data_IF_944516154955
#
_entry.id   IF_944516154955
#
_cell.length_a   1.000
_cell.length_b   1.000
_cell.length_c   1.000
_cell.angle_alpha   90.00
_cell.angle_beta   90.00
_cell.angle_gamma   90.00
#
_symmetry.space_group_name_H-M   'P 1'
#
loop_
_entity.id
_entity.type
_entity.pdbx_description
1 polymer ?
#
# COMPACT_ATOMS: atom_id res chain seq x y z
N UNK A 1 -26.05 -1.41 -15.81
CA UNK A 1 -27.55 -0.81 -14.90
C UNK A 1 -26.86 -1.06 -13.32
N UNK A 2 -27.37 -0.11 -12.67
CA UNK A 2 -27.09 0.86 -11.00
C UNK A 2 -27.98 0.51 -10.57
N UNK A 3 -27.81 0.18 -8.88
CA UNK A 3 -29.15 -0.03 -7.94
C UNK A 3 -28.43 1.00 -7.04
N UNK A 4 -29.45 1.01 -5.56
CA UNK A 4 -28.93 1.76 -4.25
C UNK A 4 -28.64 0.95 -3.89
N UNK A 5 -27.36 1.64 -3.03
CA UNK A 5 -27.04 0.36 -1.99
C UNK A 5 -28.00 -0.14 -1.08
N UNK A 6 -28.55 -1.49 -0.37
CA UNK A 6 -28.83 -1.58 0.47
C UNK A 6 -28.34 -1.92 1.85
N UNK A 7 -28.58 -2.70 2.85
CA UNK A 7 -27.74 -2.96 3.88
C UNK A 7 -27.61 -4.58 3.69
N UNK A 8 -28.03 -5.27 2.39
CA UNK A 8 -27.48 -6.62 2.58
C UNK A 8 -26.84 -7.16 1.26
N UNK A 9 -26.46 -6.29 0.35
CA UNK A 9 -25.90 -6.28 -0.93
C UNK A 9 -23.85 -7.03 0.06
N UNK A 10 -23.85 -7.85 -0.09
CA UNK A 10 -22.21 -8.17 0.19
C UNK A 10 -21.39 -7.69 -1.01
N UNK A 11 -20.34 -5.98 -0.82
CA UNK A 11 -19.31 -6.10 -1.66
C UNK A 11 -18.55 -7.27 -1.73
N UNK A 12 -18.83 -8.11 -3.02
CA UNK A 12 -18.02 -9.24 -3.01
C UNK A 12 -16.04 -8.75 -3.09
N UNK A 13 -16.00 -7.70 -3.52
CA UNK A 13 -14.46 -7.15 -3.64
C UNK A 13 -14.21 -5.90 -2.90
N UNK A 14 -13.56 -5.95 -1.79
CA UNK A 14 -13.82 -4.58 -0.76
C UNK A 14 -12.42 -4.49 -0.56
N UNK A 15 -11.73 -3.03 0.15
CA UNK A 15 -10.24 -3.50 0.26
C UNK A 15 -10.66 -2.35 1.83
N UNK A 16 -9.77 -1.94 2.58
CA UNK A 16 -9.36 -1.29 3.77
C UNK A 16 -8.24 -0.64 3.32
N UNK A 17 -9.06 0.18 3.07
CA UNK A 17 -8.01 1.89 2.57
C UNK A 17 -7.48 2.64 4.16
N UNK A 18 -6.23 2.50 4.62
CA UNK A 18 -6.04 3.18 5.75
C UNK A 18 -6.09 4.68 5.47
N UNK A 19 -6.40 4.58 6.48
CA UNK A 19 -7.53 6.71 6.69
C UNK A 19 -6.13 7.55 6.80
N UNK A 20 -4.84 6.84 7.63
CA UNK A 20 -3.56 7.69 7.84
C UNK A 20 -3.07 8.15 6.20
N UNK A 21 -3.29 7.74 5.65
CA UNK A 21 -2.60 7.93 3.95
C UNK A 21 -3.31 9.10 3.66
N UNK A 22 -4.50 9.61 3.85
CA UNK A 22 -5.06 10.76 3.95
C UNK A 22 -4.18 11.99 4.04
N UNK A 23 -3.37 12.14 5.12
CA UNK A 23 -2.43 13.14 5.70
C UNK A 23 -1.31 13.05 5.15
N UNK A 24 -0.68 11.81 4.32
CA UNK A 24 0.52 11.82 3.36
C UNK A 24 0.67 12.50 2.27
N UNK A 25 1.65 13.43 1.97
CA UNK A 25 2.13 13.79 0.87
C UNK A 25 2.60 12.91 -0.37
N UNK A 26 1.98 11.80 -0.58
CA UNK A 26 2.40 10.59 -1.56
C UNK A 26 1.46 11.12 -2.51
N UNK A 27 1.31 10.41 -4.02
CA UNK A 27 0.69 10.97 -5.00
C UNK A 27 -0.54 9.52 -4.95
N UNK A 28 -1.54 9.70 -5.48
CA UNK A 28 -2.79 8.73 -5.57
C UNK A 28 -2.55 7.22 -5.89
N UNK A 29 -1.91 7.21 -6.85
CA UNK A 29 -1.33 5.65 -7.34
C UNK A 29 -0.19 4.88 -5.85
N UNK A 30 0.54 5.79 -5.25
CA UNK A 30 1.50 5.42 -3.87
C UNK A 30 0.39 4.87 -2.73
N UNK A 31 -0.72 5.76 -2.87
CA UNK A 31 -2.07 5.54 -1.93
C UNK A 31 -2.27 3.94 -1.75
N UNK A 32 -2.57 3.92 -3.22
CA UNK A 32 -3.30 2.75 -3.83
C UNK A 32 -2.48 1.59 -3.94
N UNK A 33 -1.38 1.93 -4.27
CA UNK A 33 -0.45 0.62 -3.84
C UNK A 33 -0.22 0.30 -2.51
N UNK A 34 0.40 1.22 -1.37
CA UNK A 34 0.33 0.90 -0.11
C UNK A 34 -0.95 0.10 0.23
N UNK A 35 -2.48 0.09 -0.19
CA UNK A 35 -3.44 -0.29 0.12
C UNK A 35 -3.79 -1.76 -0.45
N UNK A 36 -3.39 -2.03 -1.67
CA UNK A 36 -2.85 -3.37 -1.74
C UNK A 36 -2.41 -4.22 -0.82
N UNK A 37 -1.27 -3.30 -0.80
CA UNK A 37 -0.12 -4.10 0.16
C UNK A 37 -0.74 -4.69 1.47
N UNK A 38 -1.36 -3.98 2.01
CA UNK A 38 -1.71 -4.06 3.58
C UNK A 38 -2.39 -4.89 3.69
N UNK A 39 -3.65 -4.73 2.45
CA UNK A 39 -4.88 -5.75 2.65
C UNK A 39 -4.46 -7.34 2.12
N UNK A 40 -3.36 -7.37 0.97
CA UNK A 40 -2.99 -8.36 1.03
C UNK A 40 -1.69 -9.23 2.41
N UNK A 41 -1.61 -8.02 3.17
CA UNK A 41 -0.85 -8.45 4.59
C UNK A 41 -2.51 -9.09 5.75
N UNK A 42 -3.24 -8.30 5.71
CA UNK A 42 -4.26 -8.59 6.37
C UNK A 42 -4.75 -10.69 6.11
N UNK A 43 -5.08 -10.19 4.78
CA UNK A 43 -5.66 -12.13 4.38
C UNK A 43 -4.45 -12.97 4.17
N UNK A 44 -3.54 -12.65 4.13
CA UNK A 44 -2.36 -13.56 3.33
C UNK A 44 -1.07 -13.48 4.75
N UNK A 45 -0.62 -12.05 4.91
CA UNK A 45 0.36 -12.57 5.20
C UNK A 45 1.10 -13.60 6.35
N UNK A 46 2.31 -13.59 6.23
CA UNK A 46 2.90 -14.51 7.44
C UNK A 46 4.49 -14.03 8.09
N UNK A 47 4.75 -13.42 9.30
CA UNK A 47 5.82 -13.11 9.77
C UNK A 47 7.26 -13.59 9.06
N UNK A 48 8.08 -12.94 8.94
CA UNK A 48 9.30 -13.48 8.89
C UNK A 48 10.09 -14.33 10.35
N UNK A 49 11.04 -14.92 10.64
CA UNK A 49 11.57 -15.32 11.29
C UNK A 49 11.95 -14.16 12.87
N UNK A 50 11.89 -12.72 12.08
CA UNK A 50 11.89 -11.59 13.23
C UNK A 50 10.03 -10.94 13.88
N UNK A 51 9.16 -12.26 13.41
CA UNK A 51 8.03 -11.31 13.65
C UNK A 51 7.66 -10.05 12.87
N UNK A 52 8.36 -9.41 11.64
CA UNK A 52 8.06 -8.62 10.72
C UNK A 52 6.97 -9.28 9.95
N UNK A 53 5.84 -8.48 9.50
CA UNK A 53 5.15 -8.97 8.43
C UNK A 53 5.84 -8.32 6.83
N UNK A 54 5.35 -9.48 5.40
CA UNK A 54 6.24 -8.88 4.54
C UNK A 54 4.92 -9.47 3.36
N UNK A 55 5.07 -9.00 2.22
CA UNK A 55 4.25 -9.13 1.47
C UNK A 55 5.03 -9.63 -0.12
N UNK A 56 4.88 -10.43 -0.93
CA UNK A 56 5.58 -10.42 -2.22
C UNK A 56 4.90 -10.54 -3.46
N UNK A 57 3.89 -9.58 -3.71
CA UNK A 57 3.15 -9.50 -4.83
C UNK A 57 3.93 -8.92 -5.85
N UNK A 58 4.30 -9.31 -7.15
CA UNK A 58 4.96 -8.77 -8.20
C UNK A 58 4.49 -7.67 -8.49
N UNK A 59 5.29 -6.58 -9.05
CA UNK A 59 4.78 -5.22 -9.46
C UNK A 59 3.72 -5.61 -10.65
N UNK A 60 4.23 -6.61 -11.70
CA UNK A 60 2.89 -6.67 -12.51
C UNK A 60 1.74 -6.98 -11.74
N UNK A 61 1.57 -7.49 -10.83
CA UNK A 61 0.32 -8.13 -10.59
C UNK A 61 -0.06 -6.75 -10.22
N UNK A 62 -0.04 -6.25 -9.02
CA UNK A 62 0.30 -4.45 -8.60
C UNK A 62 -0.47 -3.73 -9.73
N UNK A 63 0.26 -3.53 -10.98
CA UNK A 63 -0.18 -3.06 -12.07
C UNK A 63 -1.28 -3.30 -12.83
N UNK A 64 -1.50 -4.41 -12.60
CA UNK A 64 -2.73 -5.03 -13.48
C UNK A 64 -4.35 -4.68 -12.53
N UNK A 65 -4.15 -5.03 -11.32
CA UNK A 65 -4.88 -4.92 -10.15
C UNK A 65 -5.18 -3.16 -10.71
N UNK A 66 -4.40 -2.25 -10.24
CA UNK A 66 -4.58 -0.57 -10.24
C UNK A 66 -4.66 -0.19 -11.41
N UNK A 67 -4.53 -0.80 -12.47
CA UNK A 67 -5.07 -0.49 -14.25
C UNK A 67 -3.77 0.72 -14.45
N UNK A 68 -2.32 0.25 -14.17
CA UNK A 68 -1.62 0.96 -14.28
C UNK A 68 -0.42 0.26 -15.06
N UNK A 69 0.79 1.20 -15.48
CA UNK A 69 1.51 0.53 -15.56
C UNK A 69 3.05 0.42 -14.74
N UNK A 70 3.02 -1.16 -15.42
CA UNK A 70 4.59 -1.39 -14.33
C UNK A 70 5.76 -0.17 -13.67
N UNK A 71 5.63 0.57 -14.56
CA UNK A 71 6.53 2.17 -14.31
C UNK A 71 6.34 2.87 -13.23
N UNK A 72 4.82 3.29 -13.81
CA UNK A 72 3.99 3.91 -12.75
C UNK A 72 4.18 3.61 -11.26
N UNK A 73 3.76 2.30 -11.10
CA UNK A 73 3.74 1.52 -9.87
C UNK A 73 5.50 1.35 -9.42
N UNK A 74 6.35 1.18 -10.38
CA UNK A 74 8.00 1.29 -9.45
C UNK A 74 7.94 2.82 -8.63
N UNK A 75 7.40 3.61 -9.44
CA UNK A 75 7.67 5.32 -8.37
C UNK A 75 6.50 5.09 -7.68
N UNK A 76 5.52 4.44 -7.67
CA UNK A 76 4.89 4.67 -6.52
C UNK A 76 5.41 3.65 -5.04
N UNK A 77 5.96 2.62 -5.43
CA UNK A 77 6.73 2.32 -4.40
C UNK A 77 8.18 3.08 -3.79
N UNK A 78 8.56 3.33 -5.05
CA UNK A 78 9.88 4.39 -4.40
C UNK A 78 9.16 5.52 -3.52
N UNK A 79 8.41 6.31 -3.91
CA UNK A 79 7.79 7.24 -3.13
C UNK A 79 7.06 7.10 -1.72
N UNK A 80 6.55 5.53 -1.49
CA UNK A 80 6.21 4.92 -0.65
C UNK A 80 7.57 4.77 0.54
N UNK A 81 8.44 4.05 -0.63
CA UNK A 81 10.06 4.02 0.34
C UNK A 81 10.59 5.30 1.16
N UNK A 82 10.65 6.67 0.26
CA UNK A 82 10.98 7.71 0.45
C UNK A 82 10.55 8.40 1.80
N UNK A 83 8.63 8.35 2.08
CA UNK A 83 7.87 8.48 2.48
C UNK A 83 7.86 7.50 3.99
N UNK A 84 9.27 6.57 4.32
CA UNK A 84 8.66 5.83 5.60
C UNK A 84 7.81 4.90 5.78
N UNK A 85 7.35 4.66 4.48
CA UNK A 85 6.07 3.88 4.49
C UNK A 85 5.91 2.16 4.07
N UNK A 86 7.24 2.00 3.53
CA UNK A 86 7.45 0.66 2.98
C UNK A 86 8.90 0.78 2.61
N UNK A 87 9.74 -1.11 3.69
CA UNK A 87 10.79 -1.31 3.33
C UNK A 87 10.90 -2.42 1.94
N UNK A 88 11.45 -2.30 1.29
CA UNK A 88 11.57 -3.41 0.10
C UNK A 88 13.51 -4.28 0.46
N UNK A 89 12.78 -5.50 0.34
CA UNK A 89 14.39 -6.26 0.47
C UNK A 89 14.36 -7.17 -0.66
N UNK A 90 15.51 -7.81 -1.74
CA UNK A 90 15.80 -8.83 -2.45
C UNK A 90 16.24 -9.80 -1.35
N UNK A 91 16.30 -11.24 -1.61
CA UNK A 91 16.93 -12.01 -0.94
C UNK A 91 18.02 -12.62 -2.12
N UNK A 92 17.78 -12.28 -3.89
CA UNK A 92 18.67 -13.13 -4.47
C UNK A 92 18.20 -11.80 -6.01
N UNK A 93 18.98 -11.72 -6.86
CA UNK A 93 19.24 -11.23 -8.27
C UNK A 93 17.78 -12.07 -8.85
N UNK A 94 17.16 -11.36 -9.40
CA UNK A 94 15.56 -12.10 -10.03
C UNK A 94 14.48 -12.32 -9.08
N UNK A 95 14.99 -11.95 -7.78
CA UNK A 95 13.58 -12.48 -6.94
C UNK A 95 12.75 -11.41 -6.80
N UNK A 96 11.77 -11.89 -6.68
CA UNK A 96 10.44 -10.75 -5.95
C UNK A 96 10.98 -10.31 -4.70
N UNK A 97 10.91 -9.30 -4.55
CA UNK A 97 10.88 -7.90 -3.47
C UNK A 97 10.32 -8.27 -2.46
N UNK A 98 10.77 -8.81 -1.16
CA UNK A 98 9.96 -8.73 0.30
C UNK A 98 9.41 -6.93 0.16
N UNK A 99 8.17 -7.02 0.53
CA UNK A 99 7.68 -5.39 0.76
C UNK A 99 7.31 -5.53 2.32
N UNK A 100 7.34 -4.93 3.32
CA UNK A 100 6.95 -4.58 4.03
C UNK A 100 6.50 -3.62 4.30
N UNK A 101 5.35 -3.18 4.76
CA UNK A 101 4.24 -2.23 4.99
C UNK A 101 4.24 -1.58 6.15
N UNK A 102 5.09 -0.34 6.91
CA UNK A 102 5.11 0.35 7.87
C UNK A 102 3.45 1.13 8.04
N UNK A 103 3.28 0.96 9.09
CA UNK A 103 2.08 1.99 9.79
C UNK A 103 3.06 3.08 10.73
N UNK A 104 2.33 4.21 10.61
CA UNK A 104 3.17 5.49 11.56
C UNK A 104 2.74 5.08 12.90
N UNK A 105 3.50 5.54 13.69
CA UNK A 105 3.14 5.39 14.87
C UNK A 105 2.20 6.63 15.73
N UNK A 106 2.46 7.88 14.82
CA UNK A 106 1.61 8.88 14.98
C UNK A 106 1.57 9.36 13.01
N UNK A 107 0.31 9.59 13.26
CA UNK A 107 0.06 10.10 11.73
C UNK A 107 1.25 11.13 11.15
N UNK A 108 1.91 11.29 10.33
CA UNK A 108 2.76 12.40 10.18
C UNK A 108 2.24 13.45 9.76
N UNK A 109 2.06 14.71 10.98
CA UNK A 109 1.18 15.68 11.02
C UNK A 109 1.95 16.79 10.03
N UNK A 110 3.01 16.80 9.72
CA UNK A 110 4.21 17.91 9.68
C UNK A 110 5.17 17.74 8.33
N UNK A 111 5.17 16.88 7.34
CA UNK A 111 4.93 16.98 6.29
C UNK A 111 3.96 17.90 5.39
N UNK A 112 4.73 19.33 5.54
CA UNK A 112 3.82 20.06 5.33
C UNK A 112 2.78 21.13 5.78
N UNK A 113 2.74 21.26 6.97
CA UNK A 113 1.94 22.78 7.39
C UNK A 113 2.51 23.57 8.11
N UNK A 114 3.30 24.56 6.85
CA UNK A 114 3.82 25.80 7.83
C UNK A 114 2.94 26.75 8.31
N UNK A 115 1.66 26.58 8.24
CA UNK A 115 0.84 27.95 8.62
C UNK A 115 0.06 27.31 9.99
N UNK A 116 0.40 27.77 11.09
CA UNK A 116 0.15 27.35 12.33
C UNK A 116 -0.70 28.33 12.71
N UNK A 117 -2.23 28.20 11.50
CA UNK A 117 -3.44 28.72 11.54
C UNK A 117 -4.67 27.53 11.52
#
# INVERSE_FOLDING_TARGET
MVDFMTKDPVIADWVVFPRFLMDYSVGFTAKWTYTLLYNELLNRGEPDGDGHYFVQTPVAELARTLHKSQSSVKRALQELERAGLVIRRRKAVGAVARTYPLVPLEPDRDAENPLGI
#
